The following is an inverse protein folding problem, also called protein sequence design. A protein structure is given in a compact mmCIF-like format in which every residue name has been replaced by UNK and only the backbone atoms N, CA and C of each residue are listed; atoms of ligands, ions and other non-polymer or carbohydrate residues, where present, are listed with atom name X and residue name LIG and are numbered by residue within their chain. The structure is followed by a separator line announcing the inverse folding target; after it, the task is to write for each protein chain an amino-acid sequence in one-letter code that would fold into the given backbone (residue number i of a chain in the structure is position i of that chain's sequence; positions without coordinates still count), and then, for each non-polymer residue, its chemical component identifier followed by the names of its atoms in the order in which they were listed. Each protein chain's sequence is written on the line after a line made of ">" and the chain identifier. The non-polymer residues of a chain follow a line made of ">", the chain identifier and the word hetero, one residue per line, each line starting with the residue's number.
data_IF_294267322412
#
_entry.id   IF_294267322412
#
_cell.length_a   1.000
_cell.length_b   1.000
_cell.length_c   1.000
_cell.angle_alpha   90.00
_cell.angle_beta   90.00
_cell.angle_gamma   90.00
#
_symmetry.space_group_name_H-M   'P 1'
#
loop_
_entity.id
_entity.type
_entity.pdbx_description
1 polymer ?
#
# COMPACT_ATOMS: atom_id res chain seq x y z
N UNK A 1 -16.06 -20.37 0.33
CA UNK A 1 -15.59 -20.52 -1.39
C UNK A 1 -15.76 -19.98 -1.73
N UNK A 2 -15.21 -18.15 -1.20
CA UNK A 2 -15.70 -17.20 -1.85
C UNK A 2 -14.21 -16.48 -1.40
N UNK A 3 -13.38 -15.66 -2.23
CA UNK A 3 -12.08 -14.76 -1.76
C UNK A 3 -12.47 -13.21 -0.83
N UNK A 4 -12.07 -13.31 0.17
CA UNK A 4 -12.58 -11.99 1.19
C UNK A 4 -11.49 -11.00 0.66
N UNK A 5 -11.07 -10.87 -0.65
CA UNK A 5 -10.20 -9.65 -1.13
C UNK A 5 -10.62 -9.62 -2.31
N UNK A 6 -10.41 -8.75 -3.27
CA UNK A 6 -10.16 -8.21 -4.59
C UNK A 6 -9.49 -8.70 -5.59
N UNK A 7 -9.12 -9.78 -6.26
CA UNK A 7 -7.92 -10.19 -7.07
C UNK A 7 -8.65 -10.94 -8.38
N UNK A 8 -8.40 -10.33 -9.61
CA UNK A 8 -8.87 -10.65 -10.72
C UNK A 8 -8.60 -12.32 -11.23
N UNK A 9 -9.57 -13.02 -11.31
CA UNK A 9 -9.54 -14.20 -11.70
C UNK A 9 -9.11 -15.43 -10.21
N UNK A 10 -9.45 -14.75 -9.22
CA UNK A 10 -8.79 -15.57 -7.94
C UNK A 10 -10.66 -16.40 -7.75
N UNK A 11 -11.41 -15.73 -8.04
CA UNK A 11 -12.16 -16.36 -7.12
C UNK A 11 -12.81 -17.72 -8.71
N UNK A 12 -12.64 -17.33 -9.65
CA UNK A 12 -12.60 -18.96 -10.69
C UNK A 12 -11.77 -20.12 -10.79
N UNK A 13 -10.48 -19.47 -10.19
CA UNK A 13 -9.82 -20.69 -9.95
C UNK A 13 -9.95 -20.96 -8.35
N UNK A 14 -9.82 -20.49 -7.15
CA UNK A 14 -10.78 -21.15 -5.95
C UNK A 14 -11.99 -21.71 -6.39
N UNK A 15 -12.69 -21.78 -7.27
CA UNK A 15 -14.18 -22.59 -7.31
C UNK A 15 -13.74 -23.64 -7.92
N UNK A 16 -13.14 -23.82 -8.94
CA UNK A 16 -12.32 -24.71 -9.66
C UNK A 16 -11.55 -25.84 -8.93
N UNK A 17 -10.82 -25.71 -7.61
CA UNK A 17 -9.78 -26.53 -7.18
C UNK A 17 -10.87 -26.71 -5.76
N UNK A 18 -11.54 -26.10 -5.62
CA UNK A 18 -12.65 -26.66 -4.70
C UNK A 18 -13.27 -27.80 -5.45
N UNK A 19 -14.15 -27.56 -6.26
CA UNK A 19 -14.89 -28.33 -6.90
C UNK A 19 -14.11 -29.76 -7.19
N UNK A 20 -13.04 -29.59 -7.66
CA UNK A 20 -11.96 -30.80 -8.05
C UNK A 20 -11.78 -31.12 -6.58
N UNK A 21 -11.56 -30.97 -5.27
CA UNK A 21 -10.97 -31.22 -4.22
C UNK A 21 -9.77 -30.98 -4.03
N UNK A 22 -8.85 -30.43 -4.64
CA UNK A 22 -7.76 -30.46 -4.82
C UNK A 22 -7.31 -29.43 -4.02
N UNK A 23 -8.35 -29.28 -2.99
CA UNK A 23 -8.31 -27.91 -2.25
C UNK A 23 -8.99 -28.22 -1.13
N UNK A 24 -8.21 -28.69 0.26
CA UNK A 24 -8.69 -28.35 1.55
C UNK A 24 -8.55 -27.56 2.44
N UNK A 25 -9.55 -26.72 3.05
CA UNK A 25 -9.19 -25.55 4.35
C UNK A 25 -9.54 -26.21 5.63
N UNK A 26 -8.43 -26.08 6.52
CA UNK A 26 -8.06 -26.58 7.69
C UNK A 26 -7.78 -25.58 8.50
N UNK A 27 -8.11 -25.13 10.10
CA UNK A 27 -8.06 -24.26 11.01
C UNK A 27 -6.51 -24.42 12.00
N UNK A 28 -6.15 -25.98 11.29
CA UNK A 28 -4.49 -25.83 11.34
C UNK A 28 -3.66 -26.70 11.04
N UNK A 29 -2.81 -27.44 10.72
CA UNK A 29 -1.90 -28.31 10.39
C UNK A 29 -2.67 -29.25 10.64
N UNK A 30 -3.37 -30.49 9.63
CA UNK A 30 -3.86 -32.03 10.07
C UNK A 30 -2.59 -32.63 10.49
N UNK A 31 -2.29 -33.50 11.94
CA UNK A 31 -1.29 -34.29 12.50
C UNK A 31 -1.33 -35.88 11.65
N UNK A 32 -1.94 -35.97 10.66
CA UNK A 32 -2.03 -37.17 9.95
C UNK A 32 -1.46 -36.71 8.59
N UNK A 33 -1.26 -35.47 8.73
CA UNK A 33 -1.11 -34.91 6.69
C UNK A 33 -0.21 -35.51 6.45
N UNK A 34 -0.42 -36.06 4.88
CA UNK A 34 0.75 -36.81 4.39
C UNK A 34 1.60 -35.60 3.20
N UNK A 35 1.46 -34.12 3.43
CA UNK A 35 2.07 -33.36 2.50
C UNK A 35 3.49 -33.41 3.11
N UNK A 36 4.49 -33.21 1.85
CA UNK A 36 5.86 -32.98 1.61
C UNK A 36 6.47 -31.46 1.62
N UNK A 37 6.16 -30.57 1.29
CA UNK A 37 6.39 -29.60 1.03
C UNK A 37 5.25 -28.67 1.94
N UNK A 38 5.81 -27.12 2.68
CA UNK A 38 4.61 -26.56 3.51
C UNK A 38 5.62 -25.19 2.89
N UNK A 39 4.49 -24.41 3.10
CA UNK A 39 4.25 -23.02 2.75
C UNK A 39 3.83 -22.19 3.60
N UNK A 40 4.67 -21.21 4.73
CA UNK A 40 4.46 -20.49 5.68
C UNK A 40 4.16 -19.04 4.72
N UNK A 41 3.29 -18.90 4.76
CA UNK A 41 2.32 -16.95 4.47
C UNK A 41 1.82 -16.17 5.28
N UNK A 42 1.89 -16.43 6.34
CA UNK A 42 0.80 -15.67 7.83
C UNK A 42 1.59 -14.06 7.89
N UNK A 43 1.11 -13.65 8.12
CA UNK A 43 1.24 -11.95 8.39
C UNK A 43 2.24 -11.78 9.06
N UNK A 44 3.01 -10.55 9.10
CA UNK A 44 4.11 -9.99 9.95
C UNK A 44 3.82 -8.71 10.16
N UNK A 45 2.56 -8.41 11.11
CA UNK A 45 2.09 -6.75 11.40
C UNK A 45 3.15 -5.97 12.24
N UNK A 46 3.27 -4.79 12.53
CA UNK A 46 4.23 -4.47 13.62
C UNK A 46 3.93 -4.27 14.60
N UNK A 47 3.74 -4.33 15.80
CA UNK A 47 3.02 -3.75 17.14
C UNK A 47 3.53 -2.21 17.29
N UNK A 48 2.73 -1.83 18.11
CA UNK A 48 2.71 -0.67 18.50
C UNK A 48 4.16 0.41 19.28
N UNK A 49 5.54 -0.53 19.11
CA UNK A 49 6.60 0.01 19.33
C UNK A 49 7.47 -0.30 17.84
N UNK A 50 6.88 -0.08 16.64
CA UNK A 50 7.27 -0.49 14.87
C UNK A 50 7.94 -1.60 14.90
N UNK A 51 7.80 -2.33 15.83
CA UNK A 51 8.72 -3.99 15.75
C UNK A 51 7.75 -4.72 14.73
N UNK A 52 8.62 -5.78 14.49
CA UNK A 52 8.04 -6.80 13.83
C UNK A 52 7.20 -7.90 14.87
N UNK A 53 5.86 -8.09 14.57
CA UNK A 53 5.59 -9.55 15.32
C UNK A 53 6.14 -11.16 14.90
N UNK A 54 6.13 -11.85 15.40
CA UNK A 54 6.93 -12.90 15.14
C UNK A 54 6.06 -14.03 15.87
N UNK A 55 5.00 -13.61 16.68
CA UNK A 55 4.61 -14.82 16.94
C UNK A 55 3.47 -15.41 16.32
N UNK A 56 2.89 -15.17 15.05
CA UNK A 56 2.15 -16.26 14.18
C UNK A 56 3.38 -16.87 13.64
N UNK A 57 4.57 -16.52 13.06
CA UNK A 57 5.49 -17.35 12.45
C UNK A 57 6.17 -18.32 13.72
N UNK A 58 6.14 -17.86 14.36
CA UNK A 58 6.30 -19.34 15.70
C UNK A 58 5.22 -19.99 15.97
N UNK A 59 3.96 -19.79 15.80
CA UNK A 59 2.91 -20.72 16.25
C UNK A 59 2.69 -21.73 15.02
N UNK A 60 2.56 -21.29 13.71
CA UNK A 60 2.49 -21.41 12.84
C UNK A 60 3.65 -22.75 12.21
N UNK A 61 5.02 -22.09 12.55
CA UNK A 61 6.13 -22.91 12.31
C UNK A 61 5.84 -24.38 13.58
N UNK A 62 5.79 -24.12 14.75
CA UNK A 62 5.47 -25.25 15.63
C UNK A 62 4.32 -26.18 15.10
N UNK A 63 3.34 -25.92 14.32
CA UNK A 63 2.42 -26.74 13.83
C UNK A 63 2.91 -27.41 12.71
N UNK A 64 4.02 -26.66 11.83
CA UNK A 64 4.67 -27.86 10.58
C UNK A 64 5.55 -28.66 11.28
N UNK A 65 6.34 -28.04 12.37
CA UNK A 65 7.28 -29.00 13.02
C UNK A 65 6.67 -30.17 13.43
N UNK A 66 5.29 -30.24 14.47
CA UNK A 66 4.60 -31.65 14.59
C UNK A 66 4.20 -32.52 13.05
N UNK A 67 3.74 -32.03 12.34
CA UNK A 67 3.03 -32.74 11.58
C UNK A 67 4.13 -33.12 10.09
N UNK A 68 4.80 -32.01 9.81
CA UNK A 68 6.17 -32.48 9.44
C UNK A 68 6.85 -33.94 9.28
N UNK A 69 6.74 -34.85 8.16
CA UNK A 69 7.86 -36.08 7.68
C UNK A 69 8.85 -35.40 7.78
N UNK A 70 9.44 -36.61 8.42
CA UNK A 70 11.25 -36.49 7.92
C UNK A 70 11.36 -36.28 6.54
N UNK A 71 12.22 -35.40 5.79
CA UNK A 71 12.68 -35.03 4.26
C UNK A 71 11.81 -34.06 4.04
N UNK A 72 10.57 -33.71 5.03
CA UNK A 72 10.18 -32.19 4.42
C UNK A 72 10.58 -31.14 3.73
N UNK A 73 10.12 -30.52 3.07
CA UNK A 73 10.54 -29.17 2.52
C UNK A 73 9.50 -27.67 2.91
N UNK A 74 10.33 -27.16 3.81
CA UNK A 74 9.98 -25.78 4.50
C UNK A 74 10.42 -24.75 3.76
N UNK A 75 9.39 -24.02 3.20
CA UNK A 75 9.63 -22.72 2.47
C UNK A 75 8.66 -21.33 3.58
N UNK A 76 9.67 -20.61 4.12
CA UNK A 76 9.30 -18.99 4.16
C UNK A 76 8.91 -18.36 3.24
N UNK A 77 7.75 -17.74 3.33
CA UNK A 77 7.57 -16.41 2.13
C UNK A 77 6.76 -15.44 2.68
N UNK A 78 6.72 -15.42 4.02
CA UNK A 78 6.11 -14.23 4.90
C UNK A 78 7.46 -13.13 4.82
N UNK A 79 6.88 -11.84 5.15
CA UNK A 79 7.90 -10.36 5.02
C UNK A 79 8.60 -10.94 6.47
N UNK A 80 10.05 -10.94 7.29
CA UNK A 80 10.18 -10.76 8.21
C UNK A 80 11.50 -9.78 8.02
N UNK A 81 12.04 -9.84 9.24
CA UNK A 81 13.36 -9.12 9.56
C UNK A 81 14.75 -10.16 9.03
N UNK A 82 15.61 -9.56 8.73
CA UNK A 82 16.99 -10.28 8.50
C UNK A 82 17.05 -11.59 9.54
N UNK A 83 17.81 -12.57 8.94
CA UNK A 83 17.91 -14.12 9.88
C UNK A 83 16.57 -14.43 10.77
N UNK A 84 15.60 -14.00 10.40
CA UNK A 84 14.38 -15.23 11.42
C UNK A 84 14.04 -16.13 10.88
N UNK A 85 14.26 -16.78 9.70
CA UNK A 85 14.35 -17.79 9.24
C UNK A 85 15.30 -18.87 9.53
N UNK A 86 16.49 -18.54 9.69
CA UNK A 86 17.85 -19.50 10.49
C UNK A 86 17.48 -19.12 12.29
N UNK A 87 16.98 -18.00 12.79
CA UNK A 87 17.10 -17.86 14.22
C UNK A 87 15.86 -17.98 14.72
N UNK A 88 14.84 -18.01 13.94
CA UNK A 88 13.91 -18.63 14.69
C UNK A 88 12.83 -19.73 14.20
N UNK A 89 12.92 -19.81 12.96
CA UNK A 89 11.98 -20.82 12.30
C UNK A 89 13.04 -22.07 12.16
N UNK A 90 14.24 -22.51 11.89
CA UNK A 90 14.85 -23.30 12.45
C UNK A 90 15.05 -24.24 13.28
N UNK A 91 15.38 -23.36 14.35
CA UNK A 91 15.47 -23.89 15.55
C UNK A 91 14.11 -24.77 16.09
N UNK A 92 12.76 -24.00 15.81
CA UNK A 92 11.54 -24.86 16.14
C UNK A 92 11.49 -26.07 15.58
N UNK A 93 12.00 -26.46 14.15
CA UNK A 93 11.90 -27.06 13.25
C UNK A 93 12.65 -28.35 13.70
N UNK A 94 14.22 -27.76 13.87
CA UNK A 94 14.82 -28.80 14.65
C UNK A 94 14.45 -29.46 15.52
N UNK A 95 13.49 -29.09 16.99
CA UNK A 95 12.97 -29.53 18.28
C UNK A 95 11.97 -30.39 17.44
N UNK A 96 11.95 -30.72 16.46
CA UNK A 96 11.08 -31.92 15.94
C UNK A 96 11.55 -33.39 15.85
N UNK A 97 13.31 -32.89 15.81
CA UNK A 97 14.12 -34.09 15.76
C UNK A 97 13.81 -35.01 14.29
N UNK A 98 13.02 -34.57 13.18
CA UNK A 98 13.00 -34.72 12.11
C UNK A 98 14.15 -34.11 11.41
N UNK A 99 14.69 -34.69 9.89
CA UNK A 99 15.07 -33.81 8.96
C UNK A 99 14.24 -33.30 8.00
N UNK A 100 14.72 -31.95 7.59
CA UNK A 100 14.34 -31.04 6.53
C UNK A 100 14.96 -30.47 5.90
N UNK A 101 14.47 -30.02 4.91
CA UNK A 101 14.88 -28.98 3.86
C UNK A 101 14.37 -27.63 4.24
N UNK A 102 14.82 -26.31 4.14
CA UNK A 102 14.62 -25.13 4.82
C UNK A 102 15.00 -24.20 3.70
N UNK A 103 14.05 -23.06 3.04
CA UNK A 103 14.31 -22.38 1.89
C UNK A 103 13.49 -21.03 2.35
N UNK A 104 14.20 -19.62 1.67
CA UNK A 104 13.17 -18.49 1.63
C UNK A 104 12.63 -18.39 0.37
N UNK A 105 11.55 -17.97 0.66
CA UNK A 105 11.13 -17.48 -0.86
C UNK A 105 10.04 -16.86 -1.23
N UNK A 106 10.45 -14.98 -1.44
CA UNK A 106 10.05 -14.20 -0.77
C UNK A 106 8.51 -14.07 -2.05
N UNK A 107 7.67 -13.43 -1.61
CA UNK A 107 6.51 -12.38 -2.16
C UNK A 107 7.04 -11.77 -3.07
N UNK A 108 6.79 -11.13 -3.98
CA UNK A 108 6.79 -9.92 -5.24
C UNK A 108 5.90 -9.45 -5.69
N UNK A 109 4.69 -9.96 -5.98
CA UNK A 109 3.65 -9.76 -6.76
C UNK A 109 2.85 -8.58 -6.01
N UNK A 110 2.20 -7.75 -7.16
CA UNK A 110 1.47 -6.63 -6.79
C UNK A 110 0.00 -6.97 -7.09
N UNK A 111 -0.76 -6.70 -5.44
CA UNK A 111 -2.34 -7.09 -4.92
C UNK A 111 -3.09 -6.85 -6.58
N UNK A 112 -4.15 -6.62 -7.05
CA UNK A 112 -4.71 -6.49 -8.02
C UNK A 112 -4.03 -6.96 -9.37
N UNK A 113 -3.05 -7.75 -9.64
CA UNK A 113 -2.66 -8.18 -10.77
C UNK A 113 -1.24 -9.80 -10.25
N UNK A 114 -1.72 -10.19 -8.65
CA UNK A 114 -1.10 -11.17 -8.54
C UNK A 114 -1.08 -12.28 -8.98
N UNK A 115 -2.27 -12.94 -9.68
CA UNK A 115 -2.40 -13.99 -10.68
C UNK A 115 -1.34 -14.11 -11.76
N UNK A 116 -1.33 -13.13 -12.60
CA UNK A 116 -0.61 -12.32 -14.05
C UNK A 116 0.97 -12.64 -13.38
N UNK A 117 1.00 -12.23 -12.27
CA UNK A 117 2.70 -11.78 -11.76
C UNK A 117 3.45 -12.67 -11.58
N UNK A 118 2.78 -13.74 -10.50
CA UNK A 118 3.00 -15.28 -10.26
C UNK A 118 3.39 -16.04 -11.52
N UNK A 119 3.04 -16.06 -12.44
CA UNK A 119 3.44 -16.45 -13.44
C UNK A 119 4.26 -16.17 -14.55
N UNK A 120 5.03 -14.81 -14.36
CA UNK A 120 6.00 -13.76 -15.52
C UNK A 120 6.98 -13.26 -14.11
N UNK A 121 6.67 -13.44 -12.91
CA UNK A 121 7.71 -12.54 -12.12
C UNK A 121 8.87 -14.36 -11.79
N UNK A 122 10.31 -13.93 -11.99
CA UNK A 122 11.16 -14.80 -11.83
C UNK A 122 10.91 -15.32 -9.91
N UNK A 123 11.09 -16.27 -9.60
CA UNK A 123 11.17 -16.64 -8.24
C UNK A 123 12.67 -16.76 -7.98
N UNK A 124 12.75 -15.65 -6.36
CA UNK A 124 13.76 -15.92 -5.70
C UNK A 124 13.90 -17.21 -4.75
N UNK A 125 15.28 -17.81 -4.60
CA UNK A 125 15.13 -18.97 -3.30
C UNK A 125 16.15 -18.86 -3.24
N UNK A 126 16.39 -18.61 -2.14
CA UNK A 126 17.71 -18.81 -0.66
C UNK A 126 17.48 -20.36 0.28
N UNK A 127 18.18 -20.96 -0.15
CA UNK A 127 17.97 -22.13 0.39
C UNK A 127 18.78 -22.42 1.65
N UNK A 128 18.69 -23.18 2.92
CA UNK A 128 19.32 -23.35 3.84
C UNK A 128 20.74 -24.37 3.35
N UNK A 129 20.03 -25.09 2.65
CA UNK A 129 21.41 -26.15 1.88
C UNK A 129 20.91 -26.11 0.20
N UNK A 130 22.31 -26.78 -0.29
CA UNK A 130 22.18 -26.80 -1.74
C UNK A 130 20.52 -27.72 -1.98
N UNK A 131 20.40 -28.75 -1.44
CA UNK A 131 19.35 -29.54 -1.98
C UNK A 131 18.30 -29.13 -1.73
N UNK A 132 17.60 -27.88 -0.77
CA UNK A 132 16.66 -26.84 -0.20
C UNK A 132 16.34 -25.80 -1.77
N UNK A 133 17.37 -25.24 -1.73
CA UNK A 133 17.10 -24.23 -3.32
C UNK A 133 16.89 -25.12 -4.11
N UNK A 134 17.44 -26.49 -4.43
CA UNK A 134 17.13 -27.41 -5.60
C UNK A 134 15.72 -27.92 -5.84
N UNK A 135 14.83 -28.10 -4.35
CA UNK A 135 13.85 -28.86 -4.05
C UNK A 135 12.97 -27.33 -4.40
N UNK A 136 13.21 -26.34 -3.76
CA UNK A 136 12.05 -25.26 -3.46
C UNK A 136 12.17 -24.54 -5.22
N UNK A 137 12.86 -24.65 -5.68
CA UNK A 137 13.18 -24.34 -7.80
C UNK A 137 11.87 -26.03 -8.43
N UNK A 138 12.31 -26.46 -7.83
CA UNK A 138 11.54 -27.84 -8.78
C UNK A 138 10.05 -27.25 -8.37
N UNK A 139 9.64 -26.82 -6.78
CA UNK A 139 8.13 -26.67 -6.52
C UNK A 139 7.76 -25.40 -7.24
N UNK A 140 8.72 -24.27 -7.23
CA UNK A 140 7.85 -23.17 -8.18
C UNK A 140 8.26 -23.32 -9.85
N UNK A 141 8.51 -23.87 -10.39
CA UNK A 141 8.32 -24.41 -11.38
C UNK A 141 7.38 -24.41 -11.76
N UNK A 142 6.23 -24.98 -11.73
CA UNK A 142 5.10 -25.21 -11.92
C UNK A 142 4.17 -23.92 -11.88
N UNK A 143 4.80 -22.77 -11.10
CA UNK A 143 3.59 -21.58 -11.04
C UNK A 143 4.27 -20.52 -11.64
N UNK A 144 5.82 -20.68 -12.15
CA UNK A 144 6.94 -19.59 -12.81
C UNK A 144 8.29 -20.41 -13.71
N UNK A 145 7.62 -19.75 -14.91
CA UNK A 145 9.31 -20.28 -15.85
C UNK A 145 10.31 -20.15 -15.13
N UNK A 146 10.87 -19.26 -14.48
CA UNK A 146 12.22 -18.88 -14.21
C UNK A 146 12.55 -18.87 -12.57
N UNK A 147 13.61 -19.81 -12.24
CA UNK A 147 13.64 -18.95 -10.99
C UNK A 147 15.28 -18.65 -10.54
N UNK A 148 15.34 -17.70 -9.90
CA UNK A 148 16.81 -17.19 -9.44
C UNK A 148 17.15 -18.10 -8.06
N UNK A 149 18.31 -18.37 -8.14
CA UNK A 149 18.79 -18.74 -7.15
C UNK A 149 20.02 -17.88 -6.21
N UNK A 150 19.92 -17.75 -4.82
CA UNK A 150 20.76 -16.81 -4.38
C UNK A 150 21.81 -18.00 -3.22
N UNK A 151 22.46 -17.22 -2.27
CA UNK A 151 23.27 -17.89 -1.72
C UNK A 151 23.05 -18.33 -0.65
N UNK A 152 22.01 -17.83 -0.01
CA UNK A 152 21.13 -17.72 1.29
C UNK A 152 19.98 -17.65 1.92
N UNK A 153 19.52 -17.89 2.65
CA UNK A 153 18.04 -17.44 3.40
C UNK A 153 18.41 -16.12 3.69
N UNK A 154 19.22 -15.27 4.50
CA UNK A 154 19.48 -14.10 4.82
C UNK A 154 19.64 -13.31 3.46
N UNK A 155 20.63 -13.53 2.21
CA UNK A 155 20.33 -12.53 0.68
C UNK A 155 18.80 -13.00 0.10
N UNK A 156 17.99 -14.04 0.04
CA UNK A 156 16.79 -13.79 0.08
C UNK A 156 15.40 -12.99 0.86
N UNK A 157 15.83 -12.95 2.13
CA UNK A 157 15.19 -11.96 3.18
C UNK A 157 15.53 -10.58 2.89
N UNK A 158 16.69 -10.41 2.29
CA UNK A 158 17.20 -8.73 2.21
C UNK A 158 16.66 -8.27 0.79
N UNK A 159 16.72 -9.09 -0.25
CA UNK A 159 16.31 -9.04 -1.51
C UNK A 159 14.91 -7.91 -1.05
N UNK A 160 14.05 -8.75 -0.61
CA UNK A 160 12.09 -8.48 -0.63
C UNK A 160 12.21 -6.93 -0.02
N UNK A 161 13.23 -6.95 1.05
CA UNK A 161 12.78 -5.74 2.29
C UNK A 161 13.90 -4.42 1.41
N UNK A 162 14.57 -4.65 0.92
CA UNK A 162 15.34 -3.72 0.05
C UNK A 162 14.15 -3.44 -1.22
N UNK A 163 13.91 -4.03 -2.01
CA UNK A 163 12.80 -3.70 -3.32
C UNK A 163 11.89 -3.15 -2.29
N UNK A 164 11.19 -3.36 -1.36
CA UNK A 164 10.31 -2.45 -0.87
C UNK A 164 10.79 -1.00 -0.29
N UNK A 165 12.03 -0.92 0.32
CA UNK A 165 12.57 -0.08 1.12
C UNK A 165 13.09 1.09 -0.33
N UNK A 166 13.58 0.37 -1.06
CA UNK A 166 13.76 1.42 -2.12
C UNK A 166 12.83 1.86 -3.14
N UNK A 167 11.62 1.77 -2.74
CA UNK A 167 10.16 2.40 -3.57
C UNK A 167 9.87 3.18 -2.97
N UNK A 168 10.04 3.02 -0.91
CA UNK A 168 9.62 3.97 -0.25
C UNK A 168 10.63 5.02 -0.30
N UNK A 169 11.52 4.83 -0.63
CA UNK A 169 12.88 6.56 -0.71
C UNK A 169 12.67 7.00 -1.73
N UNK A 170 12.51 6.43 -3.07
CA UNK A 170 11.53 6.49 -3.96
C UNK A 170 10.66 7.47 -4.39
N UNK A 171 9.26 7.37 -3.48
CA UNK A 171 8.11 8.09 -3.66
C UNK A 171 8.67 9.22 -2.56
N UNK A 172 9.74 8.94 -1.45
CA UNK A 172 9.49 10.51 -0.27
C UNK A 172 10.42 11.19 -1.15
N UNK A 173 11.50 10.78 -1.92
CA UNK A 173 11.92 12.16 -3.02
C UNK A 173 11.07 12.65 -3.77
N UNK A 174 10.08 11.72 -4.31
CA UNK A 174 9.13 12.64 -5.45
C UNK A 174 8.45 13.63 -4.44
N UNK A 175 8.03 13.21 -2.80
CA UNK A 175 7.45 13.85 -1.68
C UNK A 175 7.96 15.56 -1.50
N UNK A 176 9.41 14.85 -1.09
CA UNK A 176 10.29 15.84 -1.31
C UNK A 176 10.30 17.21 -1.96
N UNK A 177 10.35 16.00 -3.43
CA UNK A 177 10.38 17.62 -4.48
C UNK A 177 9.15 18.28 -4.78
N UNK A 178 7.89 17.78 -4.11
CA UNK A 178 6.58 18.26 -4.40
C UNK A 178 7.03 19.53 -3.11
N UNK A 179 7.44 19.40 -2.19
CA UNK A 179 7.35 20.45 -1.06
C UNK A 179 8.38 21.56 -1.22
N UNK A 180 9.70 20.93 -1.99
CA UNK A 180 10.37 21.99 -2.63
C UNK A 180 9.65 23.15 -3.47
N UNK A 181 9.06 22.65 -4.49
CA UNK A 181 8.17 23.10 -5.73
C UNK A 181 7.07 23.83 -4.62
N UNK A 182 6.11 23.25 -3.96
CA UNK A 182 5.36 24.32 -2.89
C UNK A 182 5.93 25.26 -2.17
N UNK A 183 7.08 25.43 -1.67
CA UNK A 183 7.97 26.91 -1.22
C UNK A 183 8.37 27.69 -2.36
N UNK A 184 8.68 27.34 -3.57
CA UNK A 184 9.06 28.31 -4.88
C UNK A 184 7.97 28.63 -5.70
N UNK A 185 6.56 28.23 -5.39
CA UNK A 185 5.79 28.21 -6.33
C UNK A 185 5.80 27.85 -7.48
N UNK A 186 6.10 26.69 -7.55
CA UNK A 186 6.25 26.13 -8.87
C UNK A 186 5.35 24.77 -8.76
N UNK A 187 5.15 24.27 -10.22
CA UNK A 187 4.44 22.69 -10.19
C UNK A 187 5.40 21.50 -10.40
N UNK A 188 5.02 20.48 -8.91
CA UNK A 188 5.89 19.26 -9.53
C UNK A 188 5.36 18.58 -10.74
N UNK A 189 4.31 18.49 -10.63
CA UNK A 189 3.98 17.67 -11.91
C UNK A 189 5.05 17.78 -13.23
N UNK A 190 5.11 19.51 -13.11
CA UNK A 190 5.46 19.81 -14.39
C UNK A 190 7.36 19.86 -14.33
N UNK A 191 7.94 19.69 -13.22
CA UNK A 191 9.22 19.69 -12.75
C UNK A 191 9.17 17.80 -13.12
N UNK A 192 8.48 17.20 -12.41
CA UNK A 192 9.11 15.88 -12.84
C UNK A 192 8.86 15.18 -14.42
N UNK A 193 7.19 16.05 -15.03
CA UNK A 193 6.94 15.13 -16.17
C UNK A 193 7.96 15.64 -17.19
N UNK A 194 8.56 17.03 -16.84
CA UNK A 194 9.24 17.30 -18.26
C UNK A 194 10.64 16.76 -17.83
N UNK A 195 10.92 16.95 -16.44
CA UNK A 195 12.83 16.49 -16.02
C UNK A 195 12.47 15.22 -16.72
N UNK A 196 11.80 14.21 -17.03
CA UNK A 196 12.17 12.38 -17.33
C UNK A 196 12.02 12.65 -18.62
N UNK A 197 11.13 13.86 -19.06
CA UNK A 197 10.79 13.19 -20.90
C UNK A 197 12.31 13.09 -21.46
N UNK A 198 12.56 12.05 -22.13
CA UNK A 198 13.49 11.55 -23.11
C UNK A 198 14.74 11.47 -22.44
N UNK A 199 15.18 11.26 -20.46
CA UNK A 199 15.80 11.48 -20.04
C UNK A 199 15.97 9.71 -19.55
N UNK A 200 17.01 8.95 -19.76
CA UNK A 200 16.49 7.93 -19.30
C UNK A 200 17.30 7.54 -17.77
N UNK A 201 18.02 8.53 -17.33
CA UNK A 201 18.54 8.67 -16.04
C UNK A 201 17.97 9.08 -15.22
N UNK A 202 16.74 9.25 -15.01
CA UNK A 202 15.80 10.16 -14.18
C UNK A 202 14.44 9.62 -14.59
N UNK A 203 13.77 9.06 -13.41
CA UNK A 203 12.60 7.77 -13.30
C UNK A 203 11.61 8.00 -12.49
N UNK A 204 11.37 9.23 -11.75
CA UNK A 204 10.71 10.22 -10.54
C UNK A 204 9.40 9.51 -10.59
N UNK A 205 9.03 9.05 -9.46
CA UNK A 205 7.43 9.01 -9.67
C UNK A 205 6.60 10.22 -9.22
N UNK A 206 5.17 10.55 -9.67
CA UNK A 206 4.81 11.69 -9.32
C UNK A 206 4.56 11.64 -7.94
N UNK A 207 4.49 12.73 -6.83
CA UNK A 207 4.38 12.82 -5.69
C UNK A 207 2.87 12.24 -5.34
N UNK A 208 2.36 12.06 -3.64
CA UNK A 208 0.69 11.50 -3.84
C UNK A 208 1.43 10.45 -1.85
N UNK A 209 0.38 10.36 -1.59
CA UNK A 209 0.51 10.03 -0.34
C UNK A 209 0.87 8.19 -0.85
N UNK A 210 1.69 7.67 0.27
CA UNK A 210 2.36 6.29 0.84
C UNK A 210 2.09 5.90 1.60
N UNK A 211 1.44 4.13 1.12
CA UNK A 211 1.27 3.37 2.34
C UNK A 211 0.88 2.05 1.58
N UNK A 212 0.31 1.69 2.10
CA UNK A 212 -0.47 0.05 2.13
C UNK A 212 0.07 -1.02 2.92
N UNK A 213 -0.21 -2.50 2.72
CA UNK A 213 0.54 -3.15 3.70
C UNK A 213 1.94 -3.52 3.53
N UNK A 214 2.45 -3.18 2.77
CA UNK A 214 4.14 -2.86 2.72
C UNK A 214 4.60 -2.27 2.96
N UNK A 215 4.21 -1.11 2.41
CA UNK A 215 5.47 0.42 2.23
C UNK A 215 5.50 0.82 3.64
N UNK A 216 4.41 0.94 4.28
CA UNK A 216 4.09 1.10 5.46
C UNK A 216 5.16 0.32 6.44
N UNK A 217 4.94 -0.62 6.77
CA UNK A 217 6.22 -1.45 7.40
C UNK A 217 7.72 -1.82 7.45
N UNK A 218 8.15 -2.58 6.04
CA UNK A 218 8.99 -3.06 5.49
C UNK A 218 10.21 -1.98 5.47
N UNK A 219 10.46 -0.92 5.76
CA UNK A 219 11.22 0.22 6.12
C UNK A 219 11.78 -0.45 7.45
N UNK A 220 10.61 -0.65 8.45
CA UNK A 220 11.32 -0.96 10.03
C UNK A 220 11.71 -2.31 10.24
N UNK A 221 10.77 -3.12 9.14
CA UNK A 221 11.41 -4.14 9.47
C UNK A 221 13.10 -4.68 9.12
N UNK A 222 13.32 -3.82 8.14
CA UNK A 222 14.61 -4.13 7.69
C UNK A 222 15.58 -3.16 8.64
N UNK A 223 15.07 -1.99 9.40
CA UNK A 223 15.78 -1.47 10.40
C UNK A 223 16.08 -2.44 11.65
N UNK A 224 14.84 -3.01 11.88
CA UNK A 224 15.17 -3.96 13.04
C UNK A 224 16.14 -4.92 12.66
N UNK A 225 15.72 -5.81 11.54
CA UNK A 225 16.75 -6.35 11.07
C UNK A 225 18.72 -6.11 11.02
N UNK A 226 18.71 -4.91 11.26
CA UNK A 226 20.15 -4.52 11.14
C UNK A 226 20.88 -3.72 12.61
N UNK A 227 19.64 -3.41 13.28
CA UNK A 227 20.32 -3.33 14.93
C UNK A 227 20.80 -4.04 15.58
N UNK A 228 20.89 -4.99 15.51
CA UNK A 228 22.36 -6.10 15.84
C UNK A 228 23.35 -6.38 15.64
N UNK A 229 23.91 -5.66 14.50
CA UNK A 229 24.96 -5.02 13.58
C UNK A 229 25.43 -4.01 13.90
N UNK A 230 24.76 -2.90 14.75
CA UNK A 230 24.75 -1.35 15.01
C UNK A 230 24.74 -1.08 13.72
N UNK A 231 23.45 -1.52 12.82
CA UNK A 231 23.38 -0.56 11.63
C UNK A 231 22.32 0.23 11.52
N UNK A 232 21.85 1.27 11.15
CA UNK A 232 20.60 2.21 11.22
C UNK A 232 21.05 2.46 9.62
N UNK A 233 19.54 2.44 8.63
CA UNK A 233 19.54 2.80 7.13
C UNK A 233 18.89 3.86 7.03
N UNK A 234 19.73 4.50 7.23
CA UNK A 234 19.55 6.27 7.70
C UNK A 234 18.43 6.84 6.76
N UNK A 235 18.60 6.80 5.28
CA UNK A 235 17.91 7.18 3.68
C UNK A 235 16.56 6.09 4.29
N UNK A 236 16.12 5.16 4.70
CA UNK A 236 15.27 4.56 4.34
C UNK A 236 14.22 5.15 5.53
N UNK A 237 14.82 5.17 6.91
CA UNK A 237 14.19 5.33 7.86
C UNK A 237 13.59 7.21 7.79
N UNK A 238 14.57 7.84 7.06
CA UNK A 238 14.29 9.32 7.26
C UNK A 238 13.17 9.31 5.70
N UNK A 239 13.35 8.50 4.69
CA UNK A 239 12.16 8.45 3.40
C UNK A 239 10.97 8.10 4.47
N UNK A 240 10.72 7.03 5.54
CA UNK A 240 9.55 6.47 5.64
C UNK A 240 8.72 7.43 6.79
N UNK A 241 9.40 8.17 7.52
CA UNK A 241 8.78 9.66 8.02
C UNK A 241 8.50 10.53 7.21
N UNK A 242 9.15 10.83 6.61
CA UNK A 242 8.71 11.89 5.07
C UNK A 242 7.33 11.21 4.53
N UNK A 243 7.21 10.07 3.94
CA UNK A 243 5.57 9.65 3.52
C UNK A 243 4.62 9.58 5.05
N UNK A 244 5.21 9.58 6.46
CA UNK A 244 4.37 9.18 6.92
C UNK A 244 3.75 10.82 7.61
N UNK A 245 4.96 12.03 7.27
CA UNK A 245 4.56 13.35 7.59
C UNK A 245 3.37 13.94 6.10
N UNK A 246 3.51 13.75 5.30
CA UNK A 246 3.15 13.98 4.11
C UNK A 246 1.36 14.56 4.36
N UNK A 247 0.68 13.62 4.84
CA UNK A 247 -0.93 13.96 5.23
C UNK A 247 -1.04 14.64 5.69
N UNK A 248 -0.64 15.29 7.16
CA UNK A 248 -0.11 16.22 8.02
C UNK A 248 0.29 17.85 7.34
N UNK A 249 0.76 17.55 6.27
CA UNK A 249 1.60 18.29 5.98
C UNK A 249 0.70 19.38 4.69
N UNK A 250 0.17 18.51 4.26
CA UNK A 250 -1.15 19.15 2.95
C UNK A 250 -2.11 18.91 3.45
N UNK A 251 -2.85 18.69 4.46
CA UNK A 251 -3.90 18.79 5.17
C UNK A 251 -3.62 20.07 5.98
N UNK A 252 -2.87 20.68 6.36
CA UNK A 252 -2.40 21.82 7.37
C UNK A 252 -2.27 22.83 6.22
N UNK A 253 -1.74 22.81 4.83
CA UNK A 253 -1.77 23.25 3.86
C UNK A 253 -3.32 23.83 3.18
N UNK A 254 -4.12 23.01 3.17
CA UNK A 254 -5.38 23.32 2.79
C UNK A 254 -6.45 23.90 3.49
N UNK A 255 -6.16 23.53 4.97
CA UNK A 255 -6.54 24.49 6.01
C UNK A 255 -6.22 25.92 5.87
N UNK A 256 -5.20 26.35 5.62
CA UNK A 256 -4.45 27.83 5.53
C UNK A 256 -5.22 28.41 4.15
N UNK A 257 -5.28 27.75 3.21
CA UNK A 257 -5.87 27.99 1.94
C UNK A 257 -7.55 28.23 2.42
N UNK A 258 -7.81 27.33 2.93
CA UNK A 258 -9.55 27.77 3.00
C UNK A 258 -9.82 28.66 4.05
N UNK A 259 -9.05 29.03 4.73
CA UNK A 259 -8.98 30.13 5.81
C UNK A 259 -8.78 31.33 5.32
N UNK A 260 -8.13 31.37 3.87
CA UNK A 260 -8.28 32.98 3.51
C UNK A 260 -9.51 32.70 2.28
N UNK A 261 -10.15 31.71 2.16
CA UNK A 261 -11.61 32.09 1.56
C UNK A 261 -12.42 32.77 1.98
N UNK A 262 -12.72 33.81 1.57
CA UNK A 262 -14.29 34.42 1.85
C UNK A 262 -15.79 34.05 2.03
N UNK A 263 -16.01 33.58 3.22
CA UNK A 263 -17.15 33.19 3.65
C UNK A 263 -17.11 31.60 3.58
N UNK A 264 -16.25 30.86 3.17
CA UNK A 264 -15.71 29.18 4.06
C UNK A 264 -16.47 28.96 5.10
N UNK A 265 -17.08 28.04 5.19
CA UNK A 265 -18.08 27.70 6.65
C UNK A 265 -17.10 26.91 7.55
N UNK A 266 -17.31 27.19 8.71
CA UNK A 266 -16.82 26.82 9.69
C UNK A 266 -16.79 25.23 10.33
N UNK A 267 -18.43 24.97 9.85
CA UNK A 267 -18.76 23.45 9.60
C UNK A 267 -19.01 23.14 8.54
N UNK A 268 -17.67 22.83 7.72
CA UNK A 268 -17.72 22.33 6.23
C UNK A 268 -18.36 20.74 5.64
N UNK A 269 -19.15 20.90 4.71
CA UNK A 269 -18.82 18.92 4.20
C UNK A 269 -17.69 18.55 3.54
N UNK A 270 -17.16 17.96 4.33
CA UNK A 270 -16.07 17.31 3.63
C UNK A 270 -16.02 15.85 3.13
N UNK A 271 -15.76 15.45 1.78
CA UNK A 271 -15.57 14.13 1.14
C UNK A 271 -14.63 14.04 0.83
N UNK A 272 -14.41 12.04 1.48
CA UNK A 272 -13.44 11.73 1.22
C UNK A 272 -13.60 10.82 0.14
N UNK A 273 -12.82 11.27 -1.27
CA UNK A 273 -12.87 10.38 -2.56
C UNK A 273 -11.68 9.40 -2.59
N UNK A 274 -11.93 7.94 -2.50
CA UNK A 274 -11.02 6.97 -2.33
C UNK A 274 -10.58 6.44 -1.10
N UNK A 275 -11.00 5.46 -0.32
CA UNK A 275 -10.17 4.42 1.15
C UNK A 275 -9.68 3.70 0.70
N UNK A 276 -9.37 2.67 -0.24
CA UNK A 276 -8.53 1.61 -0.55
C UNK A 276 -7.09 1.94 -0.53
N UNK A 277 -6.29 1.25 -0.09
CA UNK A 277 -4.79 1.92 -0.19
C UNK A 277 -4.15 2.57 -1.29
N UNK A 278 -4.68 1.57 -2.59
CA UNK A 278 -4.04 2.28 -3.93
C UNK A 278 -6.16 1.96 -5.01
N UNK A 279 -5.34 2.74 -6.02
CA UNK A 279 -6.78 2.59 -7.07
C UNK A 279 -6.10 2.05 -8.31
N UNK A 280 -5.18 1.83 -8.68
CA UNK A 280 -4.44 1.18 -9.54
C UNK A 280 -3.36 -0.03 -9.65
N UNK A 281 -3.23 -1.09 -9.36
CA UNK A 281 -4.40 -1.90 -10.05
C UNK A 281 -5.87 -1.78 -9.30
N UNK A 282 -6.91 -1.78 -9.32
CA UNK A 282 -8.04 -1.49 -7.88
C UNK A 282 -7.90 -2.86 -6.95
N UNK A 283 -8.18 -2.08 -5.91
CA UNK A 283 -8.77 -2.77 -4.72
C UNK A 283 -9.70 -2.52 -3.91
N UNK A 284 -10.01 -3.08 -3.09
CA UNK A 284 -10.68 -3.13 -1.63
C UNK A 284 -10.64 -2.72 -0.34
N UNK A 285 -8.91 -3.53 -0.61
CA UNK A 285 -7.80 -3.64 1.00
C UNK A 285 -7.80 -2.02 1.25
N UNK A 286 -8.14 -2.41 2.72
CA UNK A 286 -8.08 -0.45 3.41
C UNK A 286 -6.76 -1.04 4.46
N UNK A 287 -6.09 -2.23 4.56
CA UNK A 287 -4.81 -2.44 4.94
C UNK A 287 -3.46 -0.93 4.70
N UNK A 288 -3.13 -0.50 5.54
CA UNK A 288 -2.13 0.74 5.99
C UNK A 288 -2.45 1.95 4.49
N UNK A 289 -3.88 1.71 4.36
CA UNK A 289 -4.28 3.13 3.71
C UNK A 289 -4.00 4.50 4.12
N UNK A 290 -3.42 5.27 3.19
CA UNK A 290 -3.11 6.63 3.22
C UNK A 290 -4.62 7.56 3.62
N UNK A 291 -5.63 6.90 3.42
CA UNK A 291 -6.94 7.97 3.74
C UNK A 291 -7.11 7.64 5.20
N UNK A 292 -6.94 6.90 5.86
CA UNK A 292 -6.29 7.09 7.83
C UNK A 292 -6.00 7.87 8.10
N UNK A 293 -4.78 7.96 7.56
CA UNK A 293 -4.21 9.75 8.23
C UNK A 293 -4.32 10.85 7.74
N UNK A 294 -4.87 10.66 6.35
CA UNK A 294 -5.39 11.83 5.66
C UNK A 294 -6.74 12.08 6.60
N UNK A 295 -7.67 11.03 6.78
CA UNK A 295 -8.81 11.57 7.61
C UNK A 295 -8.24 12.36 8.68
N UNK A 296 -7.60 11.61 9.66
CA UNK A 296 -6.70 12.01 11.00
C UNK A 296 -6.50 13.55 10.77
N UNK A 297 -5.72 13.72 9.83
CA UNK A 297 -5.79 15.40 9.62
C UNK A 297 -6.88 16.47 9.29
N UNK A 298 -7.34 15.39 8.31
CA UNK A 298 -8.99 16.27 8.33
C UNK A 298 -9.91 16.47 9.23
N UNK A 299 -9.80 15.98 10.40
CA UNK A 299 -10.44 15.96 11.72
C UNK A 299 -10.03 16.81 12.41
N UNK A 300 -8.61 16.75 12.52
CA UNK A 300 -7.84 18.09 13.90
C UNK A 300 -7.69 19.45 12.92
N UNK A 301 -8.10 19.30 11.54
CA UNK A 301 -7.99 20.57 10.97
C UNK A 301 -9.49 21.43 10.76
N UNK A 302 -10.44 20.68 10.38
CA UNK A 302 -11.71 20.50 10.40
C UNK A 302 -12.50 20.08 11.83
N UNK A 303 -12.50 20.43 12.72
CA UNK A 303 -12.85 19.82 14.20
C UNK A 303 -14.63 19.85 14.00
N UNK A 304 -15.26 20.79 13.26
CA UNK A 304 -16.71 20.66 12.89
C UNK A 304 -17.00 20.12 11.76
N UNK A 305 -16.52 19.64 11.22
CA UNK A 305 -17.04 19.26 9.68
C UNK A 305 -17.52 17.92 10.14
N UNK A 306 -18.44 17.72 8.91
CA UNK A 306 -19.23 16.80 8.58
C UNK A 306 -18.78 16.02 7.29
N UNK A 307 -17.90 14.25 7.77
CA UNK A 307 -17.76 13.58 7.04
C UNK A 307 -18.14 12.78 5.96
N UNK A 308 -18.02 12.61 4.86
CA UNK A 308 -18.72 11.52 3.67
C UNK A 308 -17.43 10.71 2.86
N UNK A 309 -17.73 9.57 2.67
CA UNK A 309 -17.03 8.90 1.60
C UNK A 309 -17.58 8.41 0.33
N UNK A 310 -16.88 8.45 -0.50
CA UNK A 310 -16.87 7.63 -2.12
C UNK A 310 -16.05 6.89 -2.35
N UNK A 311 -16.10 5.15 -2.36
CA UNK A 311 -14.90 4.45 -3.33
C UNK A 311 -15.63 3.54 -4.29
N UNK A 312 -14.83 3.51 -5.31
CA UNK A 312 -15.85 2.67 -6.78
C UNK A 312 -15.45 1.21 -6.04
N UNK A 313 -15.06 0.69 -5.17
CA UNK A 313 -14.50 -0.64 -5.04
C UNK A 313 -14.88 -1.03 -3.80
N UNK A 314 -14.46 -0.21 -2.64
CA UNK A 314 -15.00 -0.51 -1.67
C UNK A 314 -16.40 -0.14 -1.09
N UNK A 315 -16.97 -1.04 -0.28
CA UNK A 315 -18.52 -1.68 0.16
C UNK A 315 -18.71 -0.59 0.75
N UNK A 316 -20.09 0.03 0.48
CA UNK A 316 -20.24 1.07 1.32
C UNK A 316 -21.13 0.31 3.31
N UNK A 317 -20.90 -0.96 3.56
CA UNK A 317 -20.79 -1.33 4.88
C UNK A 317 -18.88 -1.03 5.28
N UNK A 318 -17.95 -1.49 4.76
CA UNK A 318 -16.77 -1.48 5.05
C UNK A 318 -16.59 0.23 4.94
N UNK A 319 -17.18 1.53 4.03
CA UNK A 319 -16.85 2.81 4.36
C UNK A 319 -17.54 3.47 5.75
N UNK A 320 -18.72 2.85 6.04
CA UNK A 320 -19.30 2.90 7.57
C UNK A 320 -18.54 2.49 8.83
N UNK A 321 -18.15 1.43 8.45
CA UNK A 321 -16.84 0.71 9.64
C UNK A 321 -15.61 1.22 9.40
N UNK A 322 -15.30 1.94 8.24
CA UNK A 322 -14.13 3.17 8.57
C UNK A 322 -14.28 3.63 9.58
N UNK A 323 -16.31 4.29 9.42
CA UNK A 323 -16.35 5.93 10.58
C UNK A 323 -17.09 6.90 9.23
N UNK A 324 -17.04 6.61 8.38
CA UNK A 324 -17.84 7.95 7.73
C UNK A 324 -19.08 7.29 7.07
N UNK A 325 -19.54 8.66 6.70
CA UNK A 325 -21.16 8.48 6.16
C UNK A 325 -20.84 8.11 4.53
N UNK A 326 -21.06 7.03 3.92
CA UNK A 326 -21.51 6.37 2.89
C UNK A 326 -21.86 7.11 1.47
N UNK A 327 -21.56 7.33 0.43
CA UNK A 327 -22.47 7.22 -0.65
C UNK A 327 -22.07 6.78 -1.85
N UNK A 328 -23.03 6.85 -2.24
CA UNK A 328 -23.19 5.68 -3.65
C UNK A 328 -22.45 6.32 -5.03
N UNK A 329 -22.59 7.34 -5.23
CA UNK A 329 -21.90 7.96 -6.36
C UNK A 329 -21.13 8.93 -6.17
N UNK A 330 -19.97 9.60 -7.34
CA UNK A 330 -19.83 10.97 -7.33
C UNK A 330 -20.45 12.11 -7.20
N UNK A 331 -21.71 12.17 -8.07
CA UNK A 331 -23.13 12.96 -7.72
C UNK A 331 -22.71 13.36 -6.32
N UNK A 332 -23.11 12.08 -6.17
CA UNK A 332 -24.08 12.33 -4.25
C UNK A 332 -22.82 12.91 -3.51
N UNK A 333 -21.52 12.37 -4.08
CA UNK A 333 -20.21 12.41 -3.08
C UNK A 333 -20.05 13.97 -3.15
N UNK A 334 -20.38 14.92 -4.07
CA UNK A 334 -19.85 16.21 -5.12
C UNK A 334 -21.27 17.27 -3.63
N UNK A 335 -22.50 16.55 -3.93
CA UNK A 335 -23.10 17.40 -4.07
C UNK A 335 -23.48 18.08 -2.09
N UNK A 336 -23.37 19.20 -2.77
CA UNK A 336 -23.16 20.37 -1.22
C UNK A 336 -21.99 19.96 -0.36
N UNK A 337 -20.68 19.73 -1.12
CA UNK A 337 -19.27 19.36 -0.62
C UNK A 337 -18.65 21.01 -0.43
N UNK A 338 -18.38 21.11 0.63
CA UNK A 338 -17.19 22.11 0.88
C UNK A 338 -15.99 22.12 0.32
N UNK A 339 -15.24 20.93 0.55
CA UNK A 339 -14.12 20.21 0.68
C UNK A 339 -13.83 18.84 -0.20
N UNK A 340 -13.76 18.57 -1.57
CA UNK A 340 -13.62 16.92 -1.49
C UNK A 340 -12.68 16.49 -2.10
N UNK A 341 -11.68 15.74 -1.34
CA UNK A 341 -10.07 15.02 -1.04
C UNK A 341 -10.00 13.80 -1.93
N UNK A 342 -9.18 13.57 -3.15
CA UNK A 342 -8.87 12.42 -3.96
C UNK A 342 -7.50 11.90 -2.99
N UNK A 343 -8.02 10.79 -2.62
CA UNK A 343 -6.89 10.36 -1.79
C UNK A 343 -6.35 9.02 -2.13
N UNK A 344 -6.88 8.48 -3.11
CA UNK A 344 -6.22 7.17 -4.30
C UNK A 344 -6.35 7.32 -5.65
N UNK A 345 -5.30 6.47 -6.31
CA UNK A 345 -4.98 6.98 -7.89
C UNK A 345 -5.85 6.26 -7.94
N UNK A 346 -7.19 5.72 -8.28
CA UNK A 346 -7.90 4.98 -8.89
C UNK A 346 -8.38 5.47 -10.39
N UNK A 347 -9.12 5.10 -11.39
CA UNK A 347 -8.86 5.62 -12.71
C UNK A 347 -10.14 6.37 -12.81
N UNK A 348 -11.34 5.72 -11.98
CA UNK A 348 -12.24 6.90 -11.85
C UNK A 348 -12.12 7.71 -11.63
N UNK A 349 -11.10 8.35 -10.95
CA UNK A 349 -11.11 9.92 -10.14
C UNK A 349 -10.75 10.59 -11.77
N UNK A 350 -9.76 9.95 -12.21
CA UNK A 350 -8.71 10.90 -13.01
C UNK A 350 -9.79 11.14 -14.09
N UNK A 351 -10.86 10.36 -14.63
CA UNK A 351 -11.58 10.25 -15.67
C UNK A 351 -13.14 10.90 -15.13
N UNK A 352 -13.23 11.19 -14.08
CA UNK A 352 -14.44 12.11 -13.79
C UNK A 352 -14.54 13.51 -14.54
N UNK A 353 -15.56 14.11 -14.43
CA UNK A 353 -16.37 15.17 -15.39
C UNK A 353 -16.06 16.14 -14.47
N UNK A 354 -15.01 16.60 -13.80
CA UNK A 354 -14.63 17.05 -12.31
C UNK A 354 -15.25 18.71 -13.04
N UNK A 355 -15.05 19.50 -14.14
CA UNK A 355 -15.64 20.83 -14.54
C UNK A 355 -17.70 20.86 -14.09
N UNK A 356 -18.40 19.66 -14.80
CA UNK A 356 -19.48 19.50 -14.82
C UNK A 356 -19.77 19.35 -12.86
N UNK A 357 -19.20 18.24 -12.59
CA UNK A 357 -19.24 17.86 -10.74
C UNK A 357 -19.20 18.98 -9.99
N UNK A 358 -18.34 19.87 -10.32
CA UNK A 358 -18.08 21.45 -9.68
C UNK A 358 -19.44 22.30 -8.91
N UNK A 359 -20.19 22.00 -10.12
CA UNK A 359 -21.38 22.67 -10.04
C UNK A 359 -22.35 22.40 -9.35
N UNK A 360 -22.11 21.29 -8.63
CA UNK A 360 -23.07 20.05 -7.44
C UNK A 360 -22.39 20.98 -5.95
N UNK A 361 -21.36 21.41 -5.76
CA UNK A 361 -20.31 21.81 -4.98
C UNK A 361 -20.98 23.23 -4.04
N UNK A 362 -21.17 23.02 -2.91
CA UNK A 362 -21.43 24.23 -2.05
C UNK A 362 -20.69 25.55 -2.75
N UNK A 363 -20.95 26.68 -2.33
CA UNK A 363 -20.71 27.79 -2.62
C UNK A 363 -19.61 28.42 -0.84
N UNK A 364 -18.72 28.22 -0.78
CA UNK A 364 -17.08 28.16 -1.61
C UNK A 364 -17.11 26.67 -1.38
N UNK A 365 -16.49 26.43 -2.05
CA UNK A 365 -15.76 24.99 -2.22
C UNK A 365 -14.48 24.56 -2.71
N UNK A 366 -13.99 23.92 -2.84
CA UNK A 366 -12.08 23.46 -2.74
C UNK A 366 -12.35 21.73 -3.40
N UNK A 367 -11.56 21.58 -4.04
CA UNK A 367 -10.55 20.43 -4.54
C UNK A 367 -9.58 20.27 -3.99
N UNK A 368 -9.21 18.91 -3.20
CA UNK A 368 -7.69 18.45 -3.09
C UNK A 368 -7.30 17.28 -3.43
N UNK A 369 -6.69 17.37 -4.13
CA UNK A 369 -5.85 16.18 -5.31
C UNK A 369 -4.61 15.86 -4.70
N UNK A 370 -4.54 14.87 -3.87
CA UNK A 370 -2.91 14.25 -3.82
C UNK A 370 -2.13 13.35 -4.98
N UNK A 371 -3.00 13.06 -6.26
CA UNK A 371 -2.28 12.66 -7.23
C UNK A 371 -2.42 13.49 -8.23
N UNK A 372 -2.25 14.59 -8.37
CA UNK A 372 -2.31 15.54 -9.77
C UNK A 372 -3.48 15.27 -10.70
N UNK A 373 -4.12 14.23 -10.68
CA UNK A 373 -5.06 13.75 -11.61
C UNK A 373 -5.62 15.03 -12.79
N UNK A 374 -5.41 16.57 -12.62
CA UNK A 374 -5.88 17.27 -13.12
C UNK A 374 -4.90 18.53 -13.27
N UNK A 375 -4.45 19.21 -14.46
CA UNK A 375 -4.20 20.40 -14.88
C UNK A 375 -4.82 21.11 -14.22
N UNK A 376 -4.10 22.32 -13.11
CA UNK A 376 -5.39 23.29 -12.82
C UNK A 376 -5.33 24.79 -13.68
N UNK A 377 -4.30 24.79 -14.88
CA UNK A 377 -4.22 25.83 -15.79
C UNK A 377 -5.45 25.77 -16.52
N UNK A 378 -6.08 24.37 -16.92
CA UNK A 378 -6.78 23.98 -17.61
C UNK A 378 -8.37 24.01 -17.33
N UNK A 379 -8.39 23.49 -15.88
CA UNK A 379 -9.39 23.53 -15.37
C UNK A 379 -10.34 24.68 -15.41
N UNK A 380 -12.09 24.74 -16.17
CA UNK A 380 -13.04 25.46 -16.18
C UNK A 380 -13.73 24.81 -14.99
N UNK A 381 -13.35 25.01 -13.85
CA UNK A 381 -14.65 24.75 -12.76
C UNK A 381 -15.69 25.67 -12.21
N UNK A 382 -16.86 25.40 -11.95
CA UNK A 382 -17.87 26.23 -11.27
C UNK A 382 -17.37 27.59 -10.79
N UNK A 383 -17.20 28.93 -10.87
CA UNK A 383 -16.79 29.90 -9.94
C UNK A 383 -16.50 29.65 -8.85
N UNK A 384 -17.11 29.27 -7.85
CA UNK A 384 -17.45 29.31 -6.37
C UNK A 384 -16.16 28.22 -6.20
N UNK A 385 -15.89 27.35 -6.87
CA UNK A 385 -15.15 26.06 -6.83
C UNK A 385 -13.50 26.55 -6.84
N UNK A 386 -12.74 26.09 -6.06
CA UNK A 386 -11.15 25.93 -5.67
C UNK A 386 -10.63 24.56 -6.15
N UNK A 387 -9.13 24.55 -6.95
CA UNK A 387 -8.64 23.60 -7.07
C UNK A 387 -7.07 23.48 -6.59
N UNK A 388 -6.55 22.78 -5.81
CA UNK A 388 -5.08 22.57 -4.67
C UNK A 388 -4.46 20.93 -5.05
N UNK A 389 -3.69 21.37 -5.97
CA UNK A 389 -2.90 19.66 -5.86
C UNK A 389 -1.87 19.73 -4.58
N UNK A 390 -1.23 18.15 -4.44
CA UNK A 390 0.13 18.01 -3.97
C UNK A 390 1.41 18.88 -4.48
N UNK A 391 2.15 19.70 -4.09
CA UNK A 391 3.20 20.12 -5.05
C UNK A 391 3.05 21.26 -5.88
N UNK A 392 1.93 22.18 -5.77
CA UNK A 392 1.25 23.18 -6.36
C UNK A 392 0.72 23.69 -5.55
N UNK A 393 0.75 23.98 -3.78
CA UNK A 393 -0.23 24.89 -3.37
C UNK A 393 0.27 26.07 -3.73
N UNK A 394 1.47 26.82 -3.94
CA UNK A 394 1.48 27.95 -4.81
C UNK A 394 0.71 28.52 -5.97
N UNK A 395 0.20 27.46 -6.54
CA UNK A 395 -0.61 27.63 -7.41
C UNK A 395 -1.95 27.29 -7.73
N UNK A 396 -2.63 27.27 -6.35
CA UNK A 396 -3.83 26.91 -6.19
C UNK A 396 -4.83 27.93 -6.58
N UNK A 397 -6.09 27.14 -7.44
CA UNK A 397 -6.95 27.86 -8.05
C UNK A 397 -8.00 28.72 -7.22
N UNK A 398 -7.86 29.25 -6.82
CA UNK A 398 -8.97 29.47 -5.44
C UNK A 398 -10.51 30.07 -5.86
N UNK A 399 -11.66 30.05 -5.78
CA UNK A 399 -13.04 29.70 -6.06
C UNK A 399 -13.19 31.50 -5.86
N UNK A 400 -13.87 32.17 -6.74
CA UNK A 400 -14.26 33.25 -7.16
C UNK A 400 -15.34 33.15 -6.03
N UNK A 401 -14.95 34.22 -5.37
CA UNK A 401 -16.69 34.44 -4.23
C UNK A 401 -16.98 36.06 -5.33
N UNK A 402 -18.08 35.76 -5.24
CA UNK A 402 -18.77 37.76 -5.90
C UNK A 402 -19.29 38.03 -4.72
N UNK A 403 -18.40 39.24 -4.72
CA UNK A 403 -19.25 39.98 -3.73
C UNK A 403 -17.87 41.28 -2.93
N UNK A 404 -16.57 41.47 -3.34
CA UNK A 404 -15.95 42.38 -3.13
C UNK A 404 -15.38 42.75 -4.09
#
# INVERSE_FOLDING_TARGET
>A
GQPHFHEPGLADQLSRVLVSGALSVHSSVPQDCDATAFIITVGTPLGPDKRVRTDMIEHVAGEVAAAMPAGALVIMRSTVRLGTTRSIVAPILDAAGKSYDLAFCPERTLEGVAIQELRILPQIIGGGSEDATVRAGQLFQFVTPTTVRVRDLETAEMIKLVDNSQRDVHFAFSNEVASMCDAIGVSAADVISAGKLGYPRTNLAMPGPVGGPCLEKDSYILAEGLEHRGMSPAIVLTARKLNEAQPEQAIAALQQVTGRISGFPDAPVVTVLGLAFKGAPETDDLRGTMARPILAALQRHFPKARFRAFDPVVSLQAIRDFGLDPVSSLEEALDGANVAVITNNHSGFRSMAIETLSHRMAAPAIFYDFWNNFNADYLLLAPHVGYMAIGSHGRAKLPKVEGL
#
